data_IF_818287377223
#
_entry.id   IF_818287377223
#
_cell.length_a   1.000
_cell.length_b   1.000
_cell.length_c   1.000
_cell.angle_alpha   90.00
_cell.angle_beta   90.00
_cell.angle_gamma   90.00
#
_symmetry.space_group_name_H-M   'P 1'
#
loop_
_entity.id
_entity.type
_entity.pdbx_description
1 polymer ?
#
# COMPACT_ATOMS: atom_id res chain seq x y z
N UNK A 1 18.70 6.86 14.16
CA UNK A 1 17.47 7.59 13.63
C UNK A 1 16.95 6.10 13.18
N UNK A 2 15.28 6.28 13.33
CA UNK A 2 14.40 5.59 13.13
C UNK A 2 13.95 5.81 11.51
N UNK A 3 13.89 4.59 10.80
CA UNK A 3 13.88 4.58 9.18
C UNK A 3 12.43 4.55 9.34
N UNK A 4 11.71 3.93 9.84
CA UNK A 4 9.90 4.14 9.88
C UNK A 4 9.38 5.49 9.56
N UNK A 5 10.38 6.73 9.83
CA UNK A 5 9.86 8.15 9.81
C UNK A 5 9.79 8.47 8.51
N UNK A 6 10.54 7.86 7.82
CA UNK A 6 11.05 8.35 6.57
C UNK A 6 10.03 8.04 5.47
N UNK A 7 9.62 7.00 5.96
CA UNK A 7 8.73 6.25 4.79
C UNK A 7 7.50 6.68 5.03
N UNK A 8 6.50 6.33 4.49
CA UNK A 8 4.96 5.89 4.32
C UNK A 8 4.42 4.60 4.00
N UNK A 9 3.73 4.32 5.55
CA UNK A 9 3.11 2.45 4.79
C UNK A 9 1.90 2.42 4.31
N UNK A 10 1.45 1.64 4.09
CA UNK A 10 0.33 1.57 3.12
C UNK A 10 -0.57 0.05 3.79
N UNK A 11 -1.70 0.45 4.30
CA UNK A 11 -2.23 -0.60 4.81
C UNK A 11 -3.45 -0.98 3.75
N UNK A 12 -3.82 -2.26 3.11
CA UNK A 12 -4.93 -2.51 2.34
C UNK A 12 -5.44 -3.81 3.04
N UNK A 13 -6.67 -3.66 3.49
CA UNK A 13 -7.33 -4.38 3.87
C UNK A 13 -8.88 -4.64 2.77
N UNK A 14 -8.26 -6.19 2.06
CA UNK A 14 -9.25 -6.25 1.33
C UNK A 14 -10.34 -6.84 1.80
N UNK A 15 -11.78 -6.99 1.41
CA UNK A 15 -12.16 -7.98 1.92
C UNK A 15 -13.81 -7.89 0.66
N UNK A 16 -14.79 -8.97 0.59
CA UNK A 16 -15.58 -9.09 -0.37
C UNK A 16 -16.43 -8.30 0.02
N UNK A 17 -17.28 -7.89 -1.09
CA UNK A 17 -18.68 -7.70 -0.80
C UNK A 17 -19.58 -8.86 -0.18
N UNK A 18 -20.66 -8.61 0.23
CA UNK A 18 -22.04 -9.27 0.10
C UNK A 18 -22.28 -10.07 -0.39
N UNK A 19 -22.19 -9.49 -2.02
CA UNK A 19 -23.11 -10.44 -2.66
C UNK A 19 -21.97 -11.44 -3.40
N UNK A 20 -20.73 -11.16 -3.43
CA UNK A 20 -19.51 -11.44 -3.78
C UNK A 20 -20.18 -13.13 -3.56
N UNK A 21 -19.89 -14.28 -4.25
CA UNK A 21 -19.49 -15.44 -4.04
C UNK A 21 -18.29 -16.24 -4.72
N UNK A 22 -17.92 -17.16 -3.97
CA UNK A 22 -17.12 -18.38 -4.11
C UNK A 22 -16.00 -17.96 -3.17
N UNK A 23 -14.82 -18.74 -3.75
CA UNK A 23 -13.40 -18.75 -3.17
C UNK A 23 -12.09 -17.89 -3.64
N UNK A 24 -11.83 -16.98 -3.43
CA UNK A 24 -10.40 -15.90 -3.66
C UNK A 24 -9.94 -15.74 -2.73
N UNK A 25 -8.20 -16.36 -3.21
CA UNK A 25 -7.38 -16.56 -1.95
C UNK A 25 -6.46 -15.53 -3.08
N UNK A 26 -6.11 -14.46 -1.94
CA UNK A 26 -5.16 -13.76 -2.50
C UNK A 26 -3.73 -14.05 -2.06
N UNK A 27 -3.10 -13.73 -3.16
CA UNK A 27 -1.32 -14.57 -3.49
C UNK A 27 -0.48 -13.15 -3.29
N UNK A 28 -0.25 -11.96 -3.41
CA UNK A 28 0.46 -10.83 -3.81
C UNK A 28 -0.51 -9.41 -4.18
N UNK A 29 0.47 -8.46 -3.43
CA UNK A 29 0.08 -6.79 -4.04
C UNK A 29 1.32 -6.20 -4.36
N UNK A 30 1.06 -5.50 -5.48
CA UNK A 30 2.24 -5.06 -5.99
C UNK A 30 2.03 -3.60 -6.05
N UNK A 31 2.77 -2.31 -5.73
CA UNK A 31 2.64 -1.13 -6.09
C UNK A 31 3.86 -1.10 -7.57
N UNK A 32 3.15 0.02 -8.05
CA UNK A 32 4.32 0.64 -8.86
C UNK A 32 3.46 1.42 -9.80
N UNK A 33 3.94 2.38 -10.66
CA UNK A 33 4.05 3.58 -11.68
C UNK A 33 2.68 3.10 -12.69
N UNK A 34 1.81 3.70 -13.23
CA UNK A 34 1.60 3.35 -14.69
C UNK A 34 2.92 3.80 -15.50
N UNK A 35 2.42 2.75 -16.97
CA UNK A 35 3.95 2.63 -17.37
C UNK A 35 4.41 4.00 -17.64
N UNK A 36 5.75 4.57 -17.89
CA UNK A 36 6.13 5.91 -17.85
C UNK A 36 6.01 6.84 -16.94
N UNK A 37 5.27 6.27 -16.00
CA UNK A 37 5.13 6.89 -15.25
C UNK A 37 6.16 7.60 -13.86
N UNK A 38 6.13 8.78 -13.29
CA UNK A 38 7.12 9.17 -12.32
C UNK A 38 6.47 9.70 -10.82
N UNK A 39 5.16 9.37 -10.70
CA UNK A 39 4.88 10.05 -9.49
C UNK A 39 5.20 8.98 -8.48
N UNK A 40 5.98 8.25 -8.19
CA UNK A 40 6.48 7.01 -7.14
C UNK A 40 7.88 6.78 -7.24
N UNK A 41 8.54 7.12 -6.79
CA UNK A 41 10.02 6.61 -6.72
C UNK A 41 10.34 5.26 -5.61
N UNK A 42 11.38 4.34 -6.14
CA UNK A 42 11.49 3.05 -5.53
C UNK A 42 12.78 2.90 -4.71
N UNK A 43 13.73 4.36 -5.66
CA UNK A 43 15.03 4.48 -4.66
C UNK A 43 14.94 5.94 -4.10
N UNK A 44 16.35 6.41 -3.18
CA UNK A 44 16.39 7.55 -3.06
C UNK A 44 17.25 8.17 -2.35
N UNK A 45 17.75 8.65 -1.79
CA UNK A 45 18.71 8.91 -0.55
C UNK A 45 18.43 9.76 0.47
N UNK A 46 18.58 9.24 1.73
CA UNK A 46 17.97 10.01 2.66
C UNK A 46 18.70 10.70 3.52
N UNK A 47 18.63 11.94 4.24
CA UNK A 47 18.81 13.23 4.48
C UNK A 47 18.85 12.58 6.03
N UNK A 48 19.98 12.41 6.88
CA UNK A 48 19.60 11.93 7.81
C UNK A 48 19.71 12.90 9.06
N UNK A 49 20.03 14.09 8.96
CA UNK A 49 19.48 15.06 9.85
C UNK A 49 17.79 15.51 9.51
N UNK A 50 17.48 15.70 8.57
CA UNK A 50 15.94 16.29 8.29
C UNK A 50 15.15 14.78 8.05
N UNK A 51 15.24 13.92 7.44
CA UNK A 51 13.98 12.15 7.29
C UNK A 51 14.22 12.71 6.26
N UNK A 52 14.56 13.42 5.15
CA UNK A 52 13.53 13.69 4.16
C UNK A 52 14.42 12.66 2.86
N UNK A 53 13.84 12.11 1.51
CA UNK A 53 14.09 11.27 0.65
C UNK A 53 14.26 12.39 -0.48
N UNK A 54 15.20 12.28 -0.76
CA UNK A 54 15.93 13.01 -1.90
C UNK A 54 16.40 11.83 -3.09
N UNK A 55 16.63 12.60 -4.58
CA UNK A 55 17.36 11.79 -5.56
C UNK A 55 16.45 10.69 -6.07
N UNK A 56 15.27 11.04 -6.56
CA UNK A 56 14.07 9.87 -6.90
C UNK A 56 14.44 9.23 -8.15
N UNK A 57 14.16 7.87 -7.96
CA UNK A 57 14.77 6.85 -8.96
C UNK A 57 14.10 5.82 -9.06
N UNK A 58 14.19 4.85 -9.84
CA UNK A 58 13.51 3.69 -9.96
C UNK A 58 12.00 3.77 -10.31
N UNK A 59 11.56 4.38 -10.99
CA UNK A 59 10.30 5.00 -11.47
C UNK A 59 9.49 3.78 -12.05
N UNK A 60 10.38 3.24 -12.80
CA UNK A 60 9.72 1.87 -13.52
C UNK A 60 9.61 0.50 -12.65
N UNK A 61 10.50 0.74 -11.55
CA UNK A 61 10.42 -0.41 -10.38
C UNK A 61 9.22 -0.54 -9.68
N UNK A 62 8.77 -1.34 -9.34
CA UNK A 62 7.74 -1.96 -7.86
C UNK A 62 7.99 -2.55 -6.31
N UNK A 63 7.01 -2.39 -6.20
CA UNK A 63 7.31 -3.60 -4.62
C UNK A 63 6.14 -4.34 -5.21
N UNK A 64 6.81 -5.17 -4.59
CA UNK A 64 5.92 -6.70 -4.31
C UNK A 64 5.83 -7.71 -3.27
N UNK A 65 4.63 -7.53 -2.37
CA UNK A 65 4.31 -8.52 -1.01
C UNK A 65 3.85 -9.42 -1.59
N UNK A 66 4.73 -10.83 -1.38
CA UNK A 66 3.83 -12.01 -1.89
C UNK A 66 3.72 -12.14 -0.53
N UNK A 67 2.70 -13.16 -0.13
CA UNK A 67 1.97 -13.64 0.54
C UNK A 67 2.56 -15.37 1.02
N UNK A 68 3.72 -15.59 1.64
CA UNK A 68 3.95 -17.19 1.95
C UNK A 68 3.05 -18.16 2.17
N UNK A 69 1.12 -17.75 2.58
CA UNK A 69 0.70 -18.70 2.39
C UNK A 69 -0.74 -17.59 2.00
N UNK A 70 -1.40 -17.90 0.76
CA UNK A 70 -2.62 -17.58 0.37
C UNK A 70 -3.47 -17.06 1.34
N UNK A 71 -3.77 -16.08 1.09
CA UNK A 71 -5.12 -15.63 2.24
C UNK A 71 -6.72 -16.03 1.58
N UNK A 72 -7.00 -16.38 1.86
CA UNK A 72 -8.72 -16.54 1.82
C UNK A 72 -9.55 -14.90 2.18
N UNK A 73 -9.86 -14.45 0.97
CA UNK A 73 -10.89 -13.24 0.91
C UNK A 73 -12.21 -13.31 2.16
N UNK A 74 -12.24 -12.86 3.25
CA UNK A 74 -13.67 -12.69 3.97
C UNK A 74 -14.31 -11.68 3.11
N UNK A 75 -15.82 -11.63 4.20
CA UNK A 75 -16.85 -10.70 4.35
C UNK A 75 -17.06 -9.89 5.18
N UNK A 76 -15.95 -10.17 6.38
CA UNK A 76 -15.98 -9.34 7.28
C UNK A 76 -14.47 -8.31 7.35
N UNK A 77 -13.96 -7.37 7.79
CA UNK A 77 -12.41 -7.04 8.03
C UNK A 77 -11.81 -7.94 8.58
N UNK A 78 -10.48 -7.74 7.68
CA UNK A 78 -9.54 -9.27 8.30
C UNK A 78 -7.77 -8.10 8.66
N UNK A 79 -7.10 -9.19 9.10
CA UNK A 79 -6.01 -7.95 8.74
C UNK A 79 -5.23 -7.62 7.89
N UNK A 80 -5.16 -6.20 8.00
CA UNK A 80 -4.33 -5.44 6.37
C UNK A 80 -3.03 -6.16 6.13
N UNK A 81 -2.98 -5.77 5.09
CA UNK A 81 -1.44 -6.67 4.19
C UNK A 81 -0.68 -4.87 4.46
N UNK A 82 0.45 -5.46 4.81
CA UNK A 82 1.54 -3.58 4.82
C UNK A 82 2.66 -3.58 3.79
N UNK A 83 2.66 -2.41 2.89
CA UNK A 83 3.81 -2.35 2.14
C UNK A 83 4.35 -0.86 2.48
N UNK A 84 5.60 -0.83 2.37
CA UNK A 84 6.49 0.87 2.65
C UNK A 84 6.82 1.31 1.11
N UNK A 85 6.42 2.50 1.28
CA UNK A 85 6.90 3.39 -0.03
C UNK A 85 7.07 4.34 0.68
N UNK A 86 8.17 5.06 -0.69
CA UNK A 86 8.80 6.46 -0.77
C UNK A 86 7.51 7.65 -0.94
N UNK A 87 7.73 8.99 0.35
CA UNK A 87 6.73 9.57 0.10
C UNK A 87 5.97 10.51 -0.80
N UNK A 88 5.12 10.88 -1.38
CA UNK A 88 5.23 11.55 -2.84
C UNK A 88 3.81 12.70 -2.84
N UNK A 89 4.03 13.61 -3.49
CA UNK A 89 2.42 14.00 -3.47
C UNK A 89 2.51 14.63 -4.81
N UNK A 90 3.08 13.58 -6.12
CA UNK A 90 3.18 14.14 -7.43
C UNK A 90 1.66 12.94 -8.07
N UNK A 91 0.76 12.25 -7.32
CA UNK A 91 0.03 11.83 -7.60
C UNK A 91 -1.39 12.66 -8.11
N UNK A 92 -1.19 12.88 -9.67
CA UNK A 92 -2.00 14.19 -9.93
C UNK A 92 -3.62 13.78 -10.71
N UNK A 93 -3.59 12.59 -10.97
CA UNK A 93 -4.51 12.03 -11.99
C UNK A 93 -4.55 10.60 -11.66
N UNK A 94 -5.60 10.10 -11.83
CA UNK A 94 -6.50 8.43 -11.29
C UNK A 94 -5.53 7.60 -12.17
N UNK A 95 -4.75 6.84 -11.15
CA UNK A 95 -4.12 5.75 -12.12
C UNK A 95 -2.53 5.84 -12.21
N UNK A 96 -1.96 7.58 -12.00
CA UNK A 96 -0.62 7.17 -11.77
C UNK A 96 0.12 6.66 -11.42
N UNK A 97 -0.39 5.75 -9.96
CA UNK A 97 0.26 5.12 -9.61
C UNK A 97 -1.11 3.64 -9.10
N UNK A 98 -0.83 2.73 -9.31
CA UNK A 98 -1.42 1.58 -9.89
C UNK A 98 -1.39 0.34 -8.64
N UNK A 99 -2.24 -0.27 -7.94
CA UNK A 99 -1.97 -0.91 -6.56
C UNK A 99 -2.54 -2.77 -7.63
N UNK A 100 -1.63 -3.85 -7.69
CA UNK A 100 -2.29 -4.77 -8.46
C UNK A 100 -2.59 -6.13 -7.23
N UNK A 101 -3.15 -6.34 -7.08
CA UNK A 101 -4.01 -7.70 -6.39
C UNK A 101 -3.89 -9.21 -7.25
N UNK A 102 -2.75 -9.65 -6.82
CA UNK A 102 -3.19 -11.56 -7.73
C UNK A 102 -4.23 -12.25 -6.63
N UNK A 103 -5.09 -12.47 -7.20
CA UNK A 103 -6.40 -13.03 -6.38
C UNK A 103 -7.08 -14.15 -7.27
N UNK A 104 -6.15 -15.13 -6.64
CA UNK A 104 -6.07 -16.21 -7.93
C UNK A 104 -5.70 -16.76 -8.52
N UNK A 105 -5.76 -16.78 -9.69
CA UNK A 105 -4.50 -16.75 -10.79
C UNK A 105 -4.76 -15.60 -11.34
N UNK A 106 -5.70 -14.71 -11.16
CA UNK A 106 -6.05 -13.54 -11.99
C UNK A 106 -5.17 -12.07 -11.21
N UNK A 107 -5.05 -10.96 -12.05
CA UNK A 107 -4.31 -9.83 -11.42
C UNK A 107 -5.36 -9.01 -11.97
N UNK A 108 -5.43 -8.57 -10.30
CA UNK A 108 -6.35 -6.93 -10.56
C UNK A 108 -6.09 -5.84 -9.87
N UNK A 109 -6.45 -4.80 -10.35
CA UNK A 109 -6.02 -3.40 -10.48
C UNK A 109 -6.95 -2.49 -10.03
N UNK A 110 -6.66 -1.99 -8.75
CA UNK A 110 -6.85 -0.44 -8.40
C UNK A 110 -6.18 0.34 -8.44
N UNK A 111 -6.80 1.62 -8.72
CA UNK A 111 -5.85 2.78 -9.69
C UNK A 111 -5.98 3.71 -8.46
N UNK A 112 -4.99 4.54 -7.39
CA UNK A 112 -4.91 5.23 -6.75
C UNK A 112 -5.50 6.26 -6.99
N UNK A 113 -6.05 7.10 -6.44
CA UNK A 113 -7.31 8.20 -7.14
C UNK A 113 -6.18 9.57 -7.09
N UNK A 114 -6.52 10.62 -7.77
CA UNK A 114 -5.59 12.04 -8.31
C UNK A 114 -5.61 12.69 -7.24
N UNK A 115 -4.20 13.31 -6.83
CA UNK A 115 -4.24 14.32 -5.38
C UNK A 115 -3.92 13.57 -4.11
N UNK A 116 -3.90 12.06 -4.24
CA UNK A 116 -3.42 11.68 -3.16
C UNK A 116 -1.81 12.10 -2.74
N UNK A 117 -2.00 12.11 -1.30
CA UNK A 117 -0.40 12.13 -0.89
C UNK A 117 -0.16 11.49 0.10
N UNK A 118 1.20 10.68 -0.15
CA UNK A 118 1.38 10.18 0.92
C UNK A 118 2.84 10.38 1.71
N UNK A 119 2.62 11.05 3.27
CA UNK A 119 3.80 11.68 4.24
C UNK A 119 4.62 10.82 4.80
N UNK A 120 5.59 11.04 5.23
CA UNK A 120 6.45 10.73 5.97
C UNK A 120 5.96 10.47 7.24
N UNK A 121 6.50 9.38 7.94
CA UNK A 121 6.05 9.03 9.39
C UNK A 121 4.50 8.59 9.56
N UNK A 122 3.73 8.14 8.13
CA UNK A 122 2.10 8.42 8.09
C UNK A 122 1.69 6.98 7.61
N UNK A 123 0.77 6.66 8.14
CA UNK A 123 0.22 4.93 7.68
C UNK A 123 -1.50 5.29 7.33
N UNK A 124 -1.24 4.71 5.73
CA UNK A 124 -2.70 4.90 5.35
C UNK A 124 -3.31 3.75 5.07
N UNK A 125 -4.38 3.56 5.53
CA UNK A 125 -5.43 2.47 5.71
C UNK A 125 -6.49 2.62 4.71
N UNK A 126 -6.17 1.51 3.37
CA UNK A 126 -7.29 1.41 2.05
C UNK A 126 -8.09 0.26 2.77
N UNK A 127 -9.48 0.59 2.50
CA UNK A 127 -10.28 -0.59 3.24
C UNK A 127 -11.14 -0.83 1.64
N UNK A 128 -10.79 -1.91 1.29
CA UNK A 128 -11.27 -2.40 -0.21
C UNK A 128 -12.16 -3.35 -0.31
N UNK A 129 -12.76 -2.94 -1.36
CA UNK A 129 -13.74 -3.83 -1.73
C UNK A 129 -13.78 -4.63 -2.93
N UNK A 130 -13.78 -5.97 -2.93
CA UNK A 130 -13.96 -7.20 -3.99
C UNK A 130 -15.00 -7.70 -4.35
N UNK A 131 -15.63 -7.02 -5.48
CA UNK A 131 -17.00 -8.00 -5.93
C UNK A 131 -16.67 -9.33 -6.67
N UNK A 132 -15.60 -9.74 -7.09
CA UNK A 132 -15.29 -10.94 -8.11
C UNK A 132 -15.30 -10.20 -9.18
N UNK A 133 -15.27 -8.97 -9.59
CA UNK A 133 -14.35 -8.86 -10.46
C UNK A 133 -13.87 -7.36 -10.24
N UNK A 134 -14.08 -6.86 -9.90
CA UNK A 134 -13.69 -5.30 -9.30
C UNK A 134 -13.12 -5.09 -8.68
N UNK A 135 -12.19 -4.10 -7.81
CA UNK A 135 -11.47 -3.65 -6.55
C UNK A 135 -12.16 -2.40 -6.43
N UNK A 136 -12.89 -2.06 -5.64
CA UNK A 136 -13.37 -0.64 -5.34
C UNK A 136 -12.81 0.34 -3.90
N UNK A 137 -13.22 1.27 -3.83
CA UNK A 137 -12.67 1.50 -2.68
C UNK A 137 -13.74 2.28 -1.50
N UNK A 138 -13.50 1.37 -0.45
CA UNK A 138 -14.51 1.65 0.44
C UNK A 138 -14.45 3.57 1.27
N UNK A 139 -13.27 3.45 1.89
CA UNK A 139 -12.59 4.31 2.38
C UNK A 139 -10.81 4.52 2.85
N UNK A 140 -10.48 5.47 2.99
CA UNK A 140 -9.31 5.44 3.36
C UNK A 140 -8.77 6.22 4.49
N UNK A 141 -8.66 5.54 5.48
CA UNK A 141 -7.99 6.50 6.20
C UNK A 141 -6.74 6.64 6.90
N UNK A 142 -6.36 7.67 7.68
CA UNK A 142 -4.52 8.34 7.86
C UNK A 142 -4.33 8.39 9.07
N UNK A 143 -3.21 7.81 9.95
CA UNK A 143 -3.03 8.11 11.03
C UNK A 143 -1.04 7.94 11.24
N UNK A 144 -0.91 8.45 12.61
CA UNK A 144 0.51 8.48 12.77
C UNK A 144 1.13 7.54 12.87
N UNK A 145 2.33 6.54 11.75
CA UNK A 145 2.70 5.80 11.90
C UNK A 145 3.99 5.79 13.36
N UNK A 146 3.41 5.51 14.36
CA UNK A 146 3.97 5.57 15.58
C UNK A 146 5.57 3.97 15.39
N UNK A 147 6.22 4.16 15.88
CA UNK A 147 7.26 2.75 16.51
C UNK A 147 6.43 2.48 17.00
N UNK A 148 5.94 0.68 16.80
CA UNK A 148 5.92 -0.19 18.78
C UNK A 148 6.62 0.00 19.44
N UNK A 149 6.09 0.56 20.32
CA UNK A 149 7.17 0.93 22.01
C UNK A 149 7.34 -0.07 23.06
N UNK A 150 7.05 -0.12 21.37
CA UNK A 150 6.58 -0.24 21.67
C UNK A 150 6.67 -0.75 22.44
N UNK A 151 5.82 -0.78 22.22
CA UNK A 151 5.69 -1.11 22.64
C UNK A 151 5.97 -1.59 22.58
N UNK A 152 5.62 -1.51 22.70
CA UNK A 152 5.64 -1.65 22.74
C UNK A 152 6.27 -2.18 22.69
N UNK A 153 5.99 -2.24 22.47
CA UNK A 153 6.19 -2.57 22.96
C UNK A 153 7.02 -3.40 22.92
N UNK A 154 6.57 -2.53 23.00
CA UNK A 154 7.16 -2.86 23.08
C UNK A 154 7.76 -3.81 23.04
N UNK A 155 7.06 -3.44 22.91
CA UNK A 155 7.76 -3.72 23.29
C UNK A 155 8.63 -4.31 23.16
N UNK A 156 8.54 -4.37 23.16
CA UNK A 156 8.59 -4.88 23.20
C UNK A 156 9.34 -5.05 23.75
N UNK A 157 9.43 -4.88 23.88
CA UNK A 157 9.30 -5.53 24.30
C UNK A 157 9.81 -6.68 24.18
#
# INVERSE_FOLDING_TARGET
>A
LNMNHTLSLLSFQLRMTPEAEGCFLLHAIQIGNKAGGTALCFRGKMNIKTGNIGGCAGTNASTRLKLNTPRMLKKIPDEPQQLMVIPTSRIRTDGDVEVLFTINETTFKYKIPANTKWEKGKRYIYNLLFNGKDITLENVSTSEWLPVEGNMENTIL
#
